data_IF_914527097634
#
_entry.id   IF_914527097634
#
_cell.length_a   1.000
_cell.length_b   1.000
_cell.length_c   1.000
_cell.angle_alpha   90.00
_cell.angle_beta   90.00
_cell.angle_gamma   90.00
#
_symmetry.space_group_name_H-M   'P 1'
#
loop_
_entity.id
_entity.type
_entity.pdbx_description
1 polymer ?
#
# COMPACT_ATOMS: atom_id res chain seq x y z
N UNK A 1 0.07 -11.55 9.89
CA UNK A 1 -1.37 -11.62 8.73
C UNK A 1 -2.56 -10.28 9.46
N UNK A 2 -2.86 -9.65 9.34
CA UNK A 2 -4.55 -9.20 9.90
C UNK A 2 -5.71 -8.99 9.02
N UNK A 3 -6.58 -8.78 9.58
CA UNK A 3 -8.31 -8.59 8.68
C UNK A 3 -9.10 -7.12 8.92
N UNK A 4 -8.91 -6.74 7.91
CA UNK A 4 -10.12 -5.40 8.15
C UNK A 4 -11.28 -5.61 7.31
N UNK A 5 -12.58 -5.27 8.16
CA UNK A 5 -13.43 -5.01 6.74
C UNK A 5 -13.57 -3.48 7.09
N UNK A 6 -13.58 -3.37 5.61
CA UNK A 6 -13.78 -2.06 4.73
C UNK A 6 -14.73 -2.31 3.67
N UNK A 7 -15.97 -1.50 4.06
CA UNK A 7 -17.16 -1.37 3.52
C UNK A 7 -18.04 -2.56 3.15
N UNK A 8 -17.92 -3.53 4.18
CA UNK A 8 -18.77 -4.87 4.16
C UNK A 8 -17.32 -5.89 3.26
N UNK A 9 -16.44 -5.20 3.09
CA UNK A 9 -14.85 -6.16 2.04
C UNK A 9 -14.08 -6.41 2.92
N UNK A 10 -13.91 -7.66 3.28
CA UNK A 10 -12.47 -8.23 4.18
C UNK A 10 -11.24 -7.50 3.43
N UNK A 11 -10.55 -7.12 3.93
CA UNK A 11 -9.30 -6.37 3.21
C UNK A 11 -7.93 -7.32 4.39
N UNK A 12 -6.99 -8.37 3.80
CA UNK A 12 -5.97 -8.76 4.54
C UNK A 12 -4.65 -8.27 4.51
N UNK A 13 -3.86 -7.82 5.30
CA UNK A 13 -2.82 -7.54 5.61
C UNK A 13 -1.88 -8.38 5.61
N UNK A 14 -0.42 -8.61 4.96
CA UNK A 14 0.55 -9.11 5.74
C UNK A 14 1.54 -8.73 5.15
N UNK A 15 2.66 -8.31 6.02
CA UNK A 15 4.03 -7.88 6.48
C UNK A 15 5.23 -8.71 6.29
N UNK A 16 6.23 -8.76 5.19
CA UNK A 16 7.28 -9.19 5.00
C UNK A 16 8.57 -8.70 4.89
N UNK A 17 9.43 -8.56 5.76
CA UNK A 17 10.54 -8.98 5.67
C UNK A 17 11.76 -10.01 4.87
N UNK A 18 13.02 -8.80 4.59
CA UNK A 18 14.04 -9.86 3.68
C UNK A 18 13.51 -10.60 2.84
N UNK A 19 12.34 -10.12 2.04
CA UNK A 19 12.36 -10.53 0.53
C UNK A 19 12.98 -10.13 -0.42
N UNK A 20 13.40 -11.88 -1.23
CA UNK A 20 14.51 -11.73 -1.63
C UNK A 20 14.02 -11.81 -3.23
N UNK A 21 12.59 -12.02 -3.48
CA UNK A 21 11.80 -12.46 -5.07
C UNK A 21 11.57 -11.02 -5.30
N UNK A 22 11.37 -9.84 -4.90
CA UNK A 22 10.63 -8.74 -5.51
C UNK A 22 10.66 -8.02 -6.39
N UNK A 23 11.81 -8.94 -7.63
CA UNK A 23 12.34 -8.69 -9.20
C UNK A 23 11.20 -9.67 -9.56
N UNK A 24 10.84 -11.02 -9.13
CA UNK A 24 9.97 -11.81 -10.00
C UNK A 24 8.29 -11.82 -9.65
N UNK A 25 8.21 -11.13 -8.53
CA UNK A 25 7.18 -10.43 -8.19
C UNK A 25 6.74 -9.67 -8.85
N UNK A 26 7.40 -8.43 -9.44
CA UNK A 26 7.46 -7.39 -9.89
C UNK A 26 6.90 -7.73 -11.72
N UNK A 27 7.50 -8.56 -12.17
CA UNK A 27 7.59 -9.20 -13.52
C UNK A 27 5.99 -9.47 -13.54
N UNK A 28 5.34 -10.67 -12.64
CA UNK A 28 4.18 -11.23 -12.86
C UNK A 28 2.89 -10.18 -12.25
N UNK A 29 3.39 -9.13 -12.15
CA UNK A 29 2.44 -8.24 -12.12
C UNK A 29 2.53 -7.18 -13.02
N UNK A 30 3.79 -6.70 -13.85
CA UNK A 30 3.57 -6.63 -15.32
C UNK A 30 3.47 -7.39 -16.45
N UNK A 31 3.40 -8.33 -16.10
CA UNK A 31 2.83 -9.47 -17.30
C UNK A 31 1.37 -10.09 -17.05
N UNK A 32 0.62 -9.50 -16.00
CA UNK A 32 -0.44 -9.73 -15.55
C UNK A 32 -1.21 -11.14 -15.33
N UNK A 33 0.15 -11.55 -14.80
CA UNK A 33 0.14 -13.36 -14.66
C UNK A 33 0.15 -13.72 -13.06
N UNK A 34 -0.02 -12.57 -12.48
CA UNK A 34 0.00 -12.98 -10.98
C UNK A 34 -1.50 -13.27 -10.35
N UNK A 35 -1.19 -15.11 -9.51
CA UNK A 35 -2.67 -15.45 -9.01
C UNK A 35 -2.31 -16.01 -7.96
N UNK A 36 -2.88 -15.72 -6.37
CA UNK A 36 -4.04 -14.90 -6.67
C UNK A 36 -2.97 -13.37 -7.06
N UNK A 37 -4.25 -12.57 -7.52
CA UNK A 37 -3.82 -11.14 -7.37
C UNK A 37 -4.05 -10.34 -6.08
N UNK A 38 -2.87 -9.37 -5.79
CA UNK A 38 -2.82 -8.81 -4.63
C UNK A 38 -1.71 -7.22 -4.81
N UNK A 39 -2.12 -6.92 -3.87
CA UNK A 39 -1.11 -5.44 -4.31
C UNK A 39 -0.28 -5.71 -3.17
N UNK A 40 0.93 -5.45 -3.67
CA UNK A 40 2.64 -5.06 -2.86
C UNK A 40 2.92 -3.90 -3.60
N UNK A 41 3.17 -3.12 -1.75
CA UNK A 41 3.33 -2.02 -1.52
C UNK A 41 4.57 -1.89 -0.68
N UNK A 42 5.54 -1.56 -0.80
CA UNK A 42 6.74 -0.94 -0.47
C UNK A 42 6.34 -0.41 1.21
N UNK A 43 6.50 -1.26 2.24
CA UNK A 43 5.99 -0.73 3.28
C UNK A 43 6.62 0.15 4.40
N UNK A 44 7.89 0.22 3.42
CA UNK A 44 8.91 1.43 4.27
C UNK A 44 7.90 3.04 4.07
N UNK A 45 7.29 2.75 3.47
CA UNK A 45 6.79 3.82 2.95
C UNK A 45 5.29 4.21 3.51
N UNK A 46 4.79 3.40 4.22
CA UNK A 46 3.61 3.35 5.12
C UNK A 46 3.39 3.15 6.93
N UNK A 47 3.24 4.46 7.16
CA UNK A 47 4.18 4.94 8.48
C UNK A 47 2.96 4.43 9.59
N UNK A 48 1.21 3.82 9.10
CA UNK A 48 0.39 3.06 9.53
C UNK A 48 -0.58 2.06 8.42
N UNK A 49 -1.44 1.70 9.75
CA UNK A 49 -2.40 1.01 8.38
C UNK A 49 -3.67 1.96 8.31
N UNK A 50 -3.65 2.88 8.93
CA UNK A 50 -4.76 3.98 8.85
C UNK A 50 -4.75 4.25 7.29
N UNK A 51 -4.06 5.26 7.15
CA UNK A 51 -3.88 5.81 5.52
C UNK A 51 -4.08 4.77 4.72
N UNK A 52 -3.71 3.55 4.86
CA UNK A 52 -4.04 2.70 3.50
C UNK A 52 -5.44 2.27 3.60
N UNK A 53 -5.90 2.06 5.29
CA UNK A 53 -7.46 1.55 5.09
C UNK A 53 -8.47 2.83 4.32
N UNK A 54 -7.99 4.04 4.51
CA UNK A 54 -8.72 5.21 3.79
C UNK A 54 -8.56 4.94 2.49
N UNK A 55 -7.18 4.43 1.88
CA UNK A 55 -7.02 4.40 0.38
C UNK A 55 -8.09 3.20 -0.13
N UNK A 56 -8.27 1.82 0.55
CA UNK A 56 -8.95 0.71 0.08
C UNK A 56 -10.26 0.96 0.20
N UNK A 57 -11.28 2.37 1.37
CA UNK A 57 -12.53 2.57 1.20
C UNK A 57 -12.29 3.30 -0.24
N UNK A 58 -11.77 4.22 -0.42
CA UNK A 58 -12.03 4.78 -1.87
C UNK A 58 -11.23 4.08 -2.83
N UNK A 59 -11.11 2.85 -2.84
CA UNK A 59 -10.93 1.73 -4.08
C UNK A 59 -12.26 1.60 -4.16
N UNK A 60 -12.40 1.09 -2.87
CA UNK A 60 -13.71 0.30 -3.36
C UNK A 60 -15.21 0.99 -3.57
N UNK A 61 -15.13 2.16 -3.21
CA UNK A 61 -16.28 2.92 -3.58
C UNK A 61 -15.78 3.14 -5.51
N UNK A 62 -14.50 3.69 -5.69
CA UNK A 62 -14.43 3.44 -7.07
C UNK A 62 -14.39 2.17 -8.34
N UNK A 63 -14.43 0.88 -7.21
CA UNK A 63 -15.21 -0.21 -7.80
C UNK A 63 -16.79 -0.25 -7.77
N UNK A 64 -16.96 0.43 -6.89
CA UNK A 64 -18.64 0.11 -7.05
C UNK A 64 -19.51 1.03 -7.71
N UNK A 65 -19.11 2.14 -8.35
CA UNK A 65 -19.20 3.04 -9.25
C UNK A 65 -18.89 2.86 -10.65
N UNK A 66 -17.99 1.68 -10.94
CA UNK A 66 -17.65 1.53 -12.18
C UNK A 66 -16.18 2.33 -12.67
N UNK A 67 -15.54 3.29 -11.73
CA UNK A 67 -14.84 4.12 -12.25
C UNK A 67 -13.27 4.06 -11.74
N UNK A 68 -12.95 2.52 -11.88
CA UNK A 68 -11.56 2.57 -11.39
C UNK A 68 -10.87 3.03 -12.38
N UNK A 69 -9.55 3.87 -12.01
CA UNK A 69 -9.02 4.25 -13.05
C UNK A 69 -7.74 3.37 -13.55
N UNK A 70 -7.51 2.49 -13.13
CA UNK A 70 -6.34 1.52 -13.00
C UNK A 70 -6.86 0.47 -13.55
N UNK A 71 -6.15 -0.93 -13.96
CA UNK A 71 -6.89 -1.85 -14.62
C UNK A 71 -7.54 -3.19 -13.36
N UNK A 72 -6.93 -2.79 -12.10
CA UNK A 72 -7.47 -3.70 -11.41
C UNK A 72 -7.62 -3.18 -9.83
N UNK A 73 -8.31 -3.79 -9.18
CA UNK A 73 -8.67 -3.48 -7.83
C UNK A 73 -7.41 -3.17 -6.84
N UNK A 74 -6.34 -4.41 -7.07
CA UNK A 74 -5.43 -4.32 -6.19
C UNK A 74 -4.45 -3.29 -6.59
N UNK A 75 -4.06 -2.69 -7.98
CA UNK A 75 -3.32 -1.85 -8.66
C UNK A 75 -4.05 -0.41 -8.24
N UNK A 76 -5.08 -0.31 -8.22
CA UNK A 76 -6.20 0.80 -7.75
C UNK A 76 -5.73 1.29 -6.04
N UNK A 77 -5.98 0.26 -5.75
CA UNK A 77 -5.16 0.44 -4.06
C UNK A 77 -3.72 1.27 -3.56
N UNK A 78 -3.13 0.51 -4.46
CA UNK A 78 -1.84 1.72 -4.93
C UNK A 78 -1.67 2.99 -5.24
N UNK A 79 -2.77 2.43 -6.38
CA UNK A 79 -2.90 4.00 -6.92
C UNK A 79 -3.23 5.39 -6.13
N UNK A 80 -4.54 4.69 -5.10
CA UNK A 80 -5.00 5.54 -4.08
C UNK A 80 -4.28 6.01 -3.15
N UNK A 81 -3.44 5.02 -2.37
CA UNK A 81 -2.74 4.90 -1.57
C UNK A 81 -1.38 6.56 -1.77
N UNK A 82 -1.23 6.86 -2.80
CA UNK A 82 0.20 7.78 -3.40
C UNK A 82 -0.43 9.25 -3.49
N UNK A 83 -1.95 9.45 -3.10
CA UNK A 83 -2.54 10.75 -3.09
C UNK A 83 -2.39 11.25 -4.49
N UNK A 84 -1.57 10.57 -5.43
CA UNK A 84 -0.89 11.61 -6.71
C UNK A 84 -2.27 10.99 -7.73
N UNK A 85 -2.45 12.10 -8.94
CA UNK A 85 -3.42 11.47 -10.20
C UNK A 85 -2.14 11.11 -11.04
N UNK A 86 -0.80 11.03 -10.87
CA UNK A 86 -0.24 9.96 -11.35
C UNK A 86 0.23 8.84 -11.66
N UNK A 87 -0.69 7.92 -12.68
CA UNK A 87 -0.75 6.50 -12.51
C UNK A 87 0.65 5.85 -11.78
N UNK A 88 1.18 5.56 -13.55
CA UNK A 88 3.19 5.38 -13.52
C UNK A 88 3.84 5.67 -12.32
N UNK A 89 3.37 7.08 -11.79
CA UNK A 89 4.68 7.26 -11.11
C UNK A 89 4.08 6.65 -9.17
N UNK A 90 2.38 6.86 -9.38
CA UNK A 90 2.20 6.37 -8.32
C UNK A 90 2.35 4.64 -8.11
N UNK A 91 2.59 3.61 -9.28
CA UNK A 91 2.89 2.37 -8.68
C UNK A 91 4.08 2.29 -8.88
N UNK A 92 5.42 3.11 -9.56
CA UNK A 92 6.61 3.21 -9.17
C UNK A 92 7.01 3.37 -8.07
N UNK A 93 6.33 4.37 -6.88
CA UNK A 93 6.35 5.28 -5.62
C UNK A 93 6.22 4.27 -4.89
N UNK A 94 4.93 4.16 -4.72
CA UNK A 94 4.00 3.35 -3.54
C UNK A 94 4.29 1.65 -3.90
N UNK A 95 4.46 1.66 -4.75
CA UNK A 95 4.26 -0.11 -4.96
C UNK A 95 5.71 -1.03 -4.85
N UNK A 96 6.08 -1.83 -5.19
CA UNK A 96 7.57 -2.52 -4.99
C UNK A 96 8.35 -2.31 -6.39
N UNK A 97 9.46 -2.20 -6.10
CA UNK A 97 10.38 -2.58 -6.87
C UNK A 97 11.67 -3.77 -6.73
N UNK A 98 12.18 -3.89 -7.75
CA UNK A 98 13.58 -4.90 -7.77
C UNK A 98 13.74 -5.21 -6.65
N UNK A 99 14.48 -4.55 -6.09
CA UNK A 99 15.13 -4.59 -4.85
C UNK A 99 14.37 -3.97 -3.19
N UNK A 100 12.82 -4.16 -3.37
CA UNK A 100 12.37 -3.89 -2.20
C UNK A 100 12.59 -4.91 -1.09
N UNK A 101 12.89 -4.98 0.25
CA UNK A 101 13.41 -6.20 0.55
C UNK A 101 12.02 -6.21 2.09
N UNK A 102 11.24 -4.77 2.17
CA UNK A 102 10.19 -5.04 3.06
C UNK A 102 8.86 -4.37 2.36
N UNK A 103 7.97 -5.43 2.32
CA UNK A 103 6.99 -5.47 1.09
C UNK A 103 5.64 -5.57 2.53
N UNK A 104 4.44 -4.73 2.13
CA UNK A 104 3.46 -5.37 2.78
C UNK A 104 2.30 -5.53 0.99
N UNK A 105 1.60 -6.84 1.51
CA UNK A 105 0.54 -7.30 0.68
C UNK A 105 -0.53 -7.39 1.31
N UNK A 106 -1.49 -6.31 0.09
CA UNK A 106 -2.61 -6.53 0.93
C UNK A 106 -3.62 -6.81 -0.54
N UNK A 107 -4.72 -7.32 0.10
CA UNK A 107 -5.44 -8.42 -0.74
C UNK A 107 -6.89 -8.17 -0.35
N UNK A 108 -7.93 -7.57 -1.19
CA UNK A 108 -9.77 -8.06 -1.22
C UNK A 108 -9.76 -9.35 -1.52
N UNK A 109 -9.95 -10.20 -0.55
CA UNK A 109 -10.23 -11.62 -0.68
C UNK A 109 -11.17 -12.16 0.69
N UNK A 110 -11.63 -13.67 0.28
CA UNK A 110 -11.45 -14.46 1.42
C UNK A 110 -10.02 -15.05 2.38
N UNK A 111 -10.43 -15.71 3.26
CA UNK A 111 -9.24 -15.90 4.14
C UNK A 111 -8.43 -17.04 3.11
N UNK A 112 -9.07 -17.92 2.80
CA UNK A 112 -8.61 -18.86 1.81
C UNK A 112 -7.84 -18.63 0.67
N UNK A 113 -7.96 -17.49 0.62
CA UNK A 113 -7.17 -17.03 -0.70
C UNK A 113 -5.76 -16.04 -0.69
N UNK A 114 -5.72 -16.23 0.64
CA UNK A 114 -4.57 -15.13 1.41
C UNK A 114 -3.53 -16.22 1.49
N UNK A 115 -4.09 -17.56 1.89
CA UNK A 115 -3.14 -18.36 2.35
C UNK A 115 -2.14 -18.69 0.96
N UNK A 116 -2.48 -18.67 -0.17
CA UNK A 116 -1.90 -18.95 -1.55
C UNK A 116 -0.89 -17.44 -1.94
N UNK A 117 -1.16 -16.18 -1.07
CA UNK A 117 0.06 -15.34 -1.11
C UNK A 117 0.98 -15.13 -0.87
N UNK A 118 0.70 -15.75 0.92
CA UNK A 118 2.71 -16.59 1.32
C UNK A 118 3.33 -17.42 0.91
N UNK A 119 2.88 -17.95 -0.10
CA UNK A 119 4.07 -18.59 -1.16
C UNK A 119 4.20 -18.01 -2.20
N UNK A 120 4.02 -16.81 -2.62
CA UNK A 120 4.41 -16.17 -3.76
C UNK A 120 5.80 -15.39 -3.21
N UNK A 121 5.79 -15.30 -1.73
CA UNK A 121 6.64 -14.22 -1.38
C UNK A 121 7.82 -14.79 -0.69
N UNK A 122 9.05 -14.68 -1.10
CA UNK A 122 10.27 -15.28 -0.36
C UNK A 122 10.48 -14.45 0.37
N UNK A 123 10.54 -14.46 1.34
CA UNK A 123 10.89 -13.51 2.96
C UNK A 123 9.94 -14.24 4.31
N UNK A 124 10.22 -13.30 4.88
CA UNK A 124 10.17 -13.57 6.63
C UNK A 124 8.21 -13.05 6.48
N UNK A 125 7.93 -13.80 6.98
CA UNK A 125 6.08 -13.00 7.60
C UNK A 125 6.33 -12.13 9.10
N UNK A 126 6.15 -11.18 9.29
CA UNK A 126 6.54 -10.36 10.64
C UNK A 126 4.77 -9.87 11.15
N UNK A 127 4.96 -9.17 12.26
CA UNK A 127 3.84 -8.80 12.70
C UNK A 127 3.58 -7.34 11.82
N UNK A 128 2.12 -6.78 12.01
CA UNK A 128 1.97 -5.84 10.73
C UNK A 128 1.97 -4.51 12.20
N UNK A 129 2.37 -4.61 13.83
CA UNK A 129 2.99 -3.70 15.03
C UNK A 129 4.26 -3.52 13.94
N UNK A 130 4.89 -4.37 13.42
CA UNK A 130 6.70 -3.49 13.50
C UNK A 130 6.63 -2.15 12.00
N UNK A 131 5.07 -2.53 11.25
CA UNK A 131 5.11 -1.27 10.18
C UNK A 131 6.05 -0.01 10.76
N UNK A 132 5.52 0.31 12.05
CA UNK A 132 5.99 1.98 12.59
C UNK A 132 7.49 1.72 13.02
N UNK A 133 8.13 0.22 12.99
CA UNK A 133 9.41 -0.22 13.72
C UNK A 133 10.42 -0.51 12.37
N UNK A 134 10.29 -1.12 11.18
CA UNK A 134 10.86 -1.45 10.27
C UNK A 134 11.00 -0.55 9.08
N UNK A 135 9.84 0.27 9.51
CA UNK A 135 10.25 2.13 8.53
C UNK A 135 11.67 2.05 9.05
N UNK A 136 12.33 2.51 7.92
CA UNK A 136 13.75 2.98 8.16
C UNK A 136 13.29 4.43 8.22
N UNK A 137 13.62 4.94 9.70
CA UNK A 137 12.72 6.25 10.15
C UNK A 137 13.87 7.54 9.50
N UNK A 138 14.92 7.13 8.95
CA UNK A 138 14.83 8.06 8.57
C UNK A 138 14.48 8.54 6.92
N UNK A 139 14.33 7.66 6.24
CA UNK A 139 12.95 7.69 4.83
C UNK A 139 11.93 7.95 5.16
N UNK A 140 11.57 7.61 6.29
CA UNK A 140 9.57 7.72 6.46
C UNK A 140 9.75 9.13 7.25
N UNK A 141 10.74 9.71 7.75
CA UNK A 141 10.74 10.83 8.36
C UNK A 141 10.95 12.10 7.81
N UNK A 142 11.98 12.05 6.90
CA UNK A 142 12.56 13.11 5.44
C UNK A 142 11.99 13.07 4.58
N UNK A 143 11.96 11.86 3.71
CA UNK A 143 11.91 11.78 2.24
C UNK A 143 10.04 11.49 2.03
N UNK A 144 9.55 11.19 3.03
CA UNK A 144 7.98 10.81 2.89
C UNK A 144 7.23 11.67 2.68
N UNK A 145 7.39 12.76 4.09
CA UNK A 145 6.68 13.92 4.36
C UNK A 145 7.04 15.23 3.22
N UNK A 146 7.80 15.07 3.06
CA UNK A 146 8.68 16.15 2.38
C UNK A 146 9.05 16.21 0.61
N UNK A 147 9.14 14.81 -0.04
CA UNK A 147 9.07 14.56 -1.28
C UNK A 147 7.24 14.00 -1.75
N UNK A 148 6.74 12.95 -1.13
CA UNK A 148 5.53 12.49 -1.37
C UNK A 148 4.22 13.39 -1.01
N UNK A 149 4.35 13.29 0.26
CA UNK A 149 3.38 14.21 0.36
C UNK A 149 2.82 15.69 0.32
N UNK A 150 4.33 15.99 0.29
CA UNK A 150 4.74 17.68 0.25
C UNK A 150 3.76 18.26 1.97
N UNK A 151 3.88 17.09 3.02
CA UNK A 151 3.55 17.29 4.14
C UNK A 151 4.72 18.45 4.83
N UNK A 152 4.25 19.88 5.23
CA UNK A 152 5.23 20.74 6.19
C UNK A 152 5.80 20.40 7.38
N UNK A 153 6.61 20.85 8.08
CA UNK A 153 7.08 20.42 9.37
C UNK A 153 6.10 21.06 10.54
N UNK A 154 5.42 22.36 9.88
CA UNK A 154 4.44 22.94 10.92
C UNK A 154 3.14 22.03 10.80
N UNK A 155 2.86 21.40 9.75
CA UNK A 155 1.38 20.35 9.55
C UNK A 155 1.96 19.35 10.49
N UNK A 156 3.24 18.77 10.44
CA UNK A 156 3.91 17.62 11.47
C UNK A 156 3.71 18.25 12.98
N UNK A 157 4.08 19.46 13.29
CA UNK A 157 4.06 20.02 15.01
C UNK A 157 2.29 20.07 15.19
N UNK A 158 1.13 19.85 14.77
CA UNK A 158 -0.15 19.44 14.55
C UNK A 158 -0.95 18.42 14.27
N UNK A 159 -0.42 17.58 13.98
CA UNK A 159 -1.12 16.48 13.38
C UNK A 159 -0.31 15.39 13.17
N UNK A 160 -0.20 13.42 13.10
CA UNK A 160 0.03 13.15 12.85
C UNK A 160 1.20 12.65 11.29
N UNK A 161 1.74 12.06 11.04
CA UNK A 161 2.32 11.66 9.68
C UNK A 161 0.87 10.73 9.06
N UNK A 162 0.33 9.85 9.73
CA UNK A 162 -0.72 9.15 9.42
C UNK A 162 -1.71 9.88 8.93
N UNK A 163 -2.50 10.90 9.83
CA UNK A 163 -3.26 11.66 9.70
C UNK A 163 -2.99 12.80 8.22
N UNK A 164 -1.79 13.36 8.40
CA UNK A 164 -1.64 14.30 7.16
C UNK A 164 -1.91 13.23 5.75
N UNK A 165 -1.45 11.91 5.87
CA UNK A 165 -1.37 11.39 4.66
C UNK A 165 -2.71 10.88 4.39
N UNK A 166 -3.32 10.35 5.37
CA UNK A 166 -4.66 10.14 5.33
C UNK A 166 -5.61 11.49 4.67
N UNK A 167 -4.82 12.91 5.15
CA UNK A 167 -5.68 13.71 4.63
C UNK A 167 -5.40 13.82 3.02
N UNK A 168 -4.21 13.59 2.44
CA UNK A 168 -4.02 13.34 0.99
C UNK A 168 -4.70 12.39 0.34
N UNK A 169 -4.64 11.26 0.75
CA UNK A 169 -5.50 10.55 0.19
C UNK A 169 -7.20 10.75 0.08
N UNK A 170 -7.69 11.19 0.75
CA UNK A 170 -8.98 11.54 0.86
C UNK A 170 -9.08 12.61 -0.01
N UNK A 171 -8.69 13.60 0.18
CA UNK A 171 -8.68 15.08 -0.38
C UNK A 171 -8.31 15.02 -1.81
N UNK A 172 -7.26 14.19 -2.28
CA UNK A 172 -7.04 13.36 -3.74
C UNK A 172 -7.17 14.59 -4.73
N UNK A 173 -8.98 14.21 -4.73
CA UNK A 173 -10.04 14.69 -6.05
C UNK A 173 -10.54 15.88 -5.77
N UNK A 174 -10.52 16.86 -4.69
CA UNK A 174 -10.59 17.77 -4.04
C UNK A 174 -9.36 18.84 -4.76
N UNK A 175 -8.44 18.49 -4.65
CA UNK A 175 -7.21 19.20 -4.29
C UNK A 175 -6.38 19.18 -5.92
#
# INVERSE_FOLDING_TARGET
MKSYDVDGTSLFLALYKDVSNSKELLNLMHAGTLEPEVAFLNASLIPDVFPLLAAAQKTLIAKSRDSLTTRTLHSELVFNYSGSKHITESLKRCGISETTTYVLAAQFASPDEMKAVDKLIDGKEIDLEELATGANNAQIQKILPSQHFKISGLELGISTLADAITCRIAARDAL
#
